data_IF_663341781715
#
_entry.id   IF_663341781715
#
_cell.length_a   1.000
_cell.length_b   1.000
_cell.length_c   1.000
_cell.angle_alpha   90.00
_cell.angle_beta   90.00
_cell.angle_gamma   90.00
#
_symmetry.space_group_name_H-M   'P 1'
#
loop_
_entity.id
_entity.type
_entity.pdbx_description
1 polymer ?
#
# COMPACT_ATOMS: atom_id res chain seq x y z
N UNK A 1 62.33 -43.07 22.18
CA UNK A 1 60.97 -43.06 22.34
C UNK A 1 60.68 -42.10 23.80
N UNK A 2 59.63 -41.07 23.51
CA UNK A 2 59.56 -40.48 24.72
C UNK A 2 58.10 -40.36 24.73
N UNK A 3 57.51 -40.57 26.03
CA UNK A 3 56.33 -41.13 26.59
C UNK A 3 55.39 -39.44 26.39
N UNK A 4 54.26 -39.27 25.70
CA UNK A 4 53.22 -38.57 26.37
C UNK A 4 52.29 -38.29 27.50
N UNK A 5 52.51 -37.70 28.03
CA UNK A 5 51.47 -37.78 29.30
C UNK A 5 50.13 -36.53 28.85
N UNK A 6 49.15 -36.96 29.18
CA UNK A 6 47.94 -35.80 28.81
C UNK A 6 47.26 -35.08 29.32
N UNK A 7 47.70 -33.95 28.94
CA UNK A 7 47.03 -32.32 29.91
C UNK A 7 45.91 -32.01 29.41
N UNK A 8 45.11 -32.15 30.48
CA UNK A 8 43.80 -31.76 30.92
C UNK A 8 43.72 -29.99 30.30
N UNK A 9 42.52 -30.48 29.87
CA UNK A 9 41.95 -28.92 29.36
C UNK A 9 40.43 -28.99 30.04
N UNK A 10 40.00 -29.09 31.00
CA UNK A 10 38.41 -28.49 31.72
C UNK A 10 38.48 -27.03 32.55
N UNK A 11 37.73 -26.19 32.22
CA UNK A 11 37.00 -24.73 32.85
C UNK A 11 37.32 -23.82 31.71
N UNK A 12 36.60 -22.89 30.77
CA UNK A 12 35.75 -22.31 31.15
C UNK A 12 34.47 -21.99 30.80
N UNK A 13 33.17 -22.58 31.10
CA UNK A 13 32.27 -21.68 30.67
C UNK A 13 31.13 -20.96 32.31
N UNK A 14 30.76 -19.82 31.84
CA UNK A 14 29.99 -19.13 32.77
C UNK A 14 28.76 -19.84 33.17
N UNK A 15 28.24 -20.00 34.33
CA UNK A 15 27.06 -20.56 35.16
C UNK A 15 26.18 -19.38 35.38
N UNK A 16 25.92 -18.87 34.35
CA UNK A 16 24.63 -17.58 34.35
C UNK A 16 23.80 -17.31 32.89
N UNK A 17 22.16 -17.90 32.92
CA UNK A 17 21.52 -17.36 32.50
C UNK A 17 20.86 -19.16 32.52
N UNK A 18 20.23 -19.15 32.83
CA UNK A 18 18.70 -20.03 32.74
C UNK A 18 17.87 -20.87 33.52
N UNK A 19 17.56 -19.88 34.68
CA UNK A 19 16.52 -19.96 35.97
C UNK A 19 16.70 -18.41 36.27
N UNK A 20 15.50 -18.12 35.38
CA UNK A 20 14.35 -17.33 35.96
C UNK A 20 13.14 -17.42 35.02
N UNK A 21 12.16 -18.44 35.51
CA UNK A 21 10.90 -18.09 36.29
C UNK A 21 10.46 -16.69 35.53
N UNK A 22 9.06 -16.72 34.56
CA UNK A 22 8.27 -17.59 35.55
C UNK A 22 6.98 -17.41 34.53
N UNK A 23 6.39 -18.61 34.28
CA UNK A 23 4.75 -19.15 34.10
C UNK A 23 4.02 -18.13 33.66
N UNK A 24 3.41 -18.01 32.34
CA UNK A 24 2.32 -17.05 31.81
C UNK A 24 1.28 -17.95 31.15
N UNK A 25 0.75 -18.48 31.77
CA UNK A 25 -0.81 -18.87 31.94
C UNK A 25 -2.06 -17.73 31.51
N UNK A 26 -1.77 -17.54 30.62
CA UNK A 26 -3.27 -16.52 30.60
C UNK A 26 -3.66 -17.24 29.07
N UNK A 27 -4.98 -17.52 28.74
CA UNK A 27 -6.10 -17.92 27.59
C UNK A 27 -6.44 -16.83 27.23
N UNK A 28 -6.04 -16.38 26.25
CA UNK A 28 -6.49 -15.09 25.50
C UNK A 28 -8.32 -15.53 24.87
N UNK A 29 -8.92 -14.98 25.76
CA UNK A 29 -10.58 -14.86 25.30
C UNK A 29 -10.84 -14.02 24.35
N UNK A 30 -11.44 -14.95 23.09
CA UNK A 30 -11.71 -14.24 21.99
C UNK A 30 -12.90 -14.20 22.25
N UNK A 31 -12.27 -12.83 22.08
CA UNK A 31 -13.98 -11.94 21.72
C UNK A 31 -14.70 -11.50 20.78
N UNK A 32 -15.79 -12.43 20.59
CA UNK A 32 -17.26 -12.51 19.41
C UNK A 32 -17.44 -11.04 19.19
N UNK A 33 -16.99 -10.05 18.39
CA UNK A 33 -17.49 -8.86 17.51
C UNK A 33 -18.57 -9.21 16.78
N UNK A 34 -20.04 -9.32 17.57
CA UNK A 34 -21.06 -9.36 16.59
C UNK A 34 -21.39 -8.49 15.82
N UNK A 35 -21.86 -9.27 14.77
CA UNK A 35 -22.59 -8.42 13.31
C UNK A 35 -23.47 -7.52 13.73
N UNK A 36 -23.25 -6.33 13.43
CA UNK A 36 -24.19 -5.32 13.15
C UNK A 36 -25.66 -5.62 12.03
N UNK A 37 -26.82 -5.81 12.63
CA UNK A 37 -27.75 -5.68 11.51
C UNK A 37 -28.00 -4.45 10.68
N UNK A 38 -28.43 -4.67 9.61
CA UNK A 38 -28.40 -3.63 9.17
C UNK A 38 -29.98 -3.03 8.97
N UNK A 39 -30.66 -1.22 9.09
CA UNK A 39 -31.80 -0.91 9.17
C UNK A 39 -32.76 -0.97 8.42
N UNK A 40 -33.62 -1.57 8.37
CA UNK A 40 -34.62 -1.33 7.43
C UNK A 40 -35.01 -0.13 7.15
N UNK A 41 -35.46 0.01 5.75
CA UNK A 41 -36.43 1.75 5.68
C UNK A 41 -37.97 1.45 5.73
N UNK A 42 -38.48 2.44 6.21
CA UNK A 42 -39.50 2.93 6.73
C UNK A 42 -40.54 2.74 5.22
N UNK A 43 -41.85 2.57 5.98
CA UNK A 43 -43.10 3.02 4.82
C UNK A 43 -43.35 3.61 5.00
N UNK A 44 -43.93 4.66 4.33
CA UNK A 44 -44.28 5.55 3.93
C UNK A 44 -45.94 6.10 3.29
N UNK A 45 -46.75 5.87 4.27
CA UNK A 45 -48.19 5.58 3.56
C UNK A 45 -48.82 7.68 3.41
N UNK A 46 -49.15 7.99 1.71
CA UNK A 46 -49.57 8.81 1.87
C UNK A 46 -51.09 8.52 1.41
N UNK A 47 -51.72 8.57 1.57
CA UNK A 47 -53.74 9.03 1.64
C UNK A 47 -53.21 9.62 0.94
N UNK A 48 -54.06 10.28 -0.37
CA UNK A 48 -54.76 10.85 -1.33
C UNK A 48 -56.01 10.56 -1.75
N UNK A 49 -57.49 11.22 -1.84
CA UNK A 49 -58.67 11.15 -1.66
C UNK A 49 -59.13 11.07 -3.47
N UNK A 50 -60.17 10.10 -3.78
CA UNK A 50 -61.14 9.80 -4.98
C UNK A 50 -61.40 11.17 -5.62
N UNK A 51 -61.36 11.27 -7.03
CA UNK A 51 -62.40 11.16 -7.71
C UNK A 51 -62.82 10.69 -9.37
N UNK A 52 -63.73 10.76 -9.74
CA UNK A 52 -64.20 10.02 -10.68
C UNK A 52 -63.72 9.81 -11.92
N UNK A 53 -64.52 8.65 -12.48
CA UNK A 53 -64.08 8.37 -14.09
C UNK A 53 -64.78 9.46 -15.26
N UNK A 54 -64.19 9.30 -16.11
CA UNK A 54 -65.09 9.14 -17.26
C UNK A 54 -63.93 9.01 -18.56
N UNK A 55 -64.50 7.98 -19.79
CA UNK A 55 -63.51 7.22 -20.83
C UNK A 55 -63.74 8.36 -22.19
N UNK A 56 -63.09 8.07 -22.92
CA UNK A 56 -62.71 8.48 -24.59
C UNK A 56 -61.79 7.88 -25.08
N UNK A 57 -61.87 7.19 -25.76
CA UNK A 57 -60.67 5.91 -26.93
C UNK A 57 -60.20 7.53 -28.03
N UNK A 58 -59.21 7.25 -28.19
CA UNK A 58 -58.02 7.05 -29.79
C UNK A 58 -56.58 6.57 -29.59
N UNK A 59 -56.95 6.17 -30.90
CA UNK A 59 -55.16 5.26 -31.37
C UNK A 59 -54.21 5.43 -30.47
N UNK A 60 -54.19 4.05 -30.48
CA UNK A 60 -52.94 3.40 -30.38
C UNK A 60 -51.67 3.51 -31.69
N UNK A 61 -50.68 4.29 -30.85
CA UNK A 61 -49.04 4.45 -31.29
C UNK A 61 -48.10 4.24 -30.15
N UNK A 62 -48.28 2.93 -30.30
CA UNK A 62 -47.02 1.97 -29.10
C UNK A 62 -45.68 2.62 -29.74
N UNK A 63 -45.23 3.80 -28.82
CA UNK A 63 -43.92 4.03 -29.00
C UNK A 63 -43.59 3.48 -27.66
N UNK A 64 -42.65 2.49 -27.74
CA UNK A 64 -42.31 1.94 -26.09
C UNK A 64 -41.15 3.13 -25.56
N UNK A 65 -41.54 3.69 -24.60
CA UNK A 65 -40.58 4.46 -23.84
C UNK A 65 -40.21 4.01 -22.89
N UNK A 66 -39.43 2.93 -23.00
CA UNK A 66 -38.32 2.40 -22.22
C UNK A 66 -37.42 1.55 -22.66
N UNK A 67 -36.20 2.18 -22.80
CA UNK A 67 -34.98 1.47 -22.64
C UNK A 67 -33.77 2.41 -22.54
N UNK A 68 -34.24 3.49 -21.88
CA UNK A 68 -32.35 4.08 -21.38
C UNK A 68 -31.94 3.50 -21.00
N UNK A 69 -30.88 2.82 -21.36
CA UNK A 69 -30.03 2.02 -20.17
C UNK A 69 -29.32 3.06 -18.98
N UNK A 70 -30.03 2.55 -17.75
CA UNK A 70 -29.13 3.47 -16.21
C UNK A 70 -27.36 2.80 -16.82
N UNK A 71 -27.00 4.25 -17.55
CA UNK A 71 -25.73 4.12 -17.13
C UNK A 71 -25.26 3.92 -15.54
N UNK A 72 -24.83 2.86 -15.23
CA UNK A 72 -24.09 2.58 -14.24
C UNK A 72 -22.77 3.90 -14.14
N UNK A 73 -22.94 4.74 -13.13
CA UNK A 73 -22.01 5.38 -13.28
C UNK A 73 -20.58 4.35 -12.71
N UNK A 74 -19.79 3.89 -13.62
CA UNK A 74 -18.73 3.10 -13.05
C UNK A 74 -18.23 4.32 -12.40
N UNK A 75 -17.68 4.43 -10.68
CA UNK A 75 -17.03 4.79 -9.88
C UNK A 75 -15.71 4.84 -10.83
N UNK A 76 -15.20 6.06 -10.85
CA UNK A 76 -13.80 6.24 -11.29
C UNK A 76 -12.75 5.09 -11.41
N UNK A 77 -12.45 4.45 -12.82
CA UNK A 77 -11.57 3.11 -12.59
C UNK A 77 -10.55 4.03 -12.09
N UNK A 78 -10.10 2.78 -11.01
CA UNK A 78 -7.93 3.59 -10.70
C UNK A 78 -7.61 3.94 -12.06
N UNK A 79 -7.39 5.21 -12.51
CA UNK A 79 -6.78 5.61 -13.79
C UNK A 79 -6.10 4.25 -14.54
N UNK A 80 -5.49 3.84 -15.59
CA UNK A 80 -4.30 3.65 -15.78
C UNK A 80 -3.46 4.98 -16.33
N UNK A 81 -2.47 5.24 -15.69
CA UNK A 81 -1.27 6.12 -15.77
C UNK A 81 -0.45 5.28 -16.24
N UNK A 82 0.28 6.25 -17.90
CA UNK A 82 1.12 5.94 -18.60
C UNK A 82 2.48 6.21 -17.92
N UNK A 83 3.16 5.02 -17.67
CA UNK A 83 3.92 5.14 -17.05
C UNK A 83 5.22 5.31 -18.24
N UNK A 84 6.12 6.97 -17.97
CA UNK A 84 6.94 7.42 -18.34
C UNK A 84 8.34 6.76 -18.05
N UNK A 85 9.51 6.11 -18.56
CA UNK A 85 10.08 5.23 -18.21
C UNK A 85 11.41 5.76 -18.43
N UNK A 86 12.38 6.05 -17.35
CA UNK A 86 13.91 6.81 -17.67
C UNK A 86 14.83 6.14 -17.77
N UNK A 87 16.19 6.71 -18.05
CA UNK A 87 17.16 5.89 -18.79
C UNK A 87 18.15 4.85 -17.49
N UNK A 88 17.36 5.24 -16.38
CA UNK A 88 17.51 4.12 -15.22
C UNK A 88 16.58 2.95 -15.24
N UNK A 89 15.69 3.00 -16.01
CA UNK A 89 14.68 1.81 -16.15
C UNK A 89 13.70 1.87 -15.16
N UNK A 90 14.00 2.77 -14.02
CA UNK A 90 12.81 3.55 -13.21
C UNK A 90 11.27 4.32 -14.49
N UNK A 91 10.75 3.44 -13.65
CA UNK A 91 9.55 4.40 -14.24
C UNK A 91 8.47 4.89 -13.43
N UNK A 92 7.47 6.11 -13.79
CA UNK A 92 6.79 6.76 -13.12
C UNK A 92 5.55 7.64 -13.77
N UNK A 93 4.36 7.93 -13.38
CA UNK A 93 3.64 8.98 -14.00
C UNK A 93 3.02 9.50 -11.77
N UNK A 94 2.97 10.67 -12.58
CA UNK A 94 2.61 12.18 -11.56
C UNK A 94 0.61 11.70 -11.82
N UNK A 95 0.19 10.83 -10.85
CA UNK A 95 -1.15 10.74 -10.69
C UNK A 95 -2.10 11.90 -10.18
N UNK A 96 -1.43 12.91 -9.41
CA UNK A 96 -1.78 14.31 -8.41
C UNK A 96 -0.34 15.09 -8.53
N UNK A 97 -0.13 15.71 -9.59
CA UNK A 97 0.72 16.76 -9.16
C UNK A 97 0.47 17.79 -8.05
N UNK A 98 1.71 17.26 -7.19
CA UNK A 98 1.72 18.35 -5.72
C UNK A 98 1.44 19.69 -6.37
N UNK A 99 1.10 20.93 -5.01
CA UNK A 99 1.17 22.29 -5.35
C UNK A 99 2.60 22.76 -4.45
N UNK A 100 2.53 22.05 -3.60
CA UNK A 100 4.13 22.77 -2.50
C UNK A 100 5.59 22.60 -2.97
N UNK A 101 6.44 22.58 -2.26
CA UNK A 101 7.90 22.54 -2.53
C UNK A 101 8.09 21.39 -3.04
N UNK A 102 9.22 21.24 -3.93
CA UNK A 102 9.99 20.30 -4.07
C UNK A 102 10.90 19.75 -2.33
N UNK A 103 11.02 18.87 -2.48
CA UNK A 103 12.29 18.01 -1.57
C UNK A 103 13.65 18.20 -1.85
N UNK A 104 14.66 18.71 -0.85
CA UNK A 104 16.05 19.20 -1.22
C UNK A 104 16.70 17.36 -0.50
N UNK A 105 18.10 17.55 -0.93
CA UNK A 105 18.80 16.34 -0.84
C UNK A 105 19.05 16.68 0.60
N UNK A 106 19.13 15.02 1.28
CA UNK A 106 19.41 15.15 2.82
C UNK A 106 18.26 15.80 3.85
N UNK A 107 17.02 16.83 3.18
CA UNK A 107 15.93 16.87 3.56
C UNK A 107 15.36 15.96 4.52
N UNK A 108 14.20 16.35 5.85
CA UNK A 108 13.64 14.82 6.16
C UNK A 108 12.30 15.34 5.77
N UNK A 109 11.32 14.69 5.44
CA UNK A 109 10.22 14.92 4.52
C UNK A 109 9.21 13.53 5.44
N UNK A 110 7.98 13.70 5.17
CA UNK A 110 7.31 12.30 4.78
C UNK A 110 6.42 12.19 3.81
N UNK A 111 5.87 10.76 3.53
CA UNK A 111 5.29 10.70 2.78
C UNK A 111 4.42 9.01 2.76
N UNK A 112 3.17 8.93 2.38
CA UNK A 112 2.37 8.03 2.58
C UNK A 112 2.82 6.84 1.55
N UNK A 113 2.56 5.71 1.58
CA UNK A 113 2.60 4.57 0.52
C UNK A 113 1.80 3.35 0.71
N UNK A 114 1.68 3.21 -1.00
CA UNK A 114 1.21 1.50 -0.77
C UNK A 114 2.56 0.50 -1.79
N UNK A 115 3.12 -0.60 -1.09
CA UNK A 115 3.92 -0.91 -1.87
C UNK A 115 3.49 -2.43 -2.93
N UNK A 116 3.53 -2.32 -3.61
CA UNK A 116 2.94 -3.82 -4.26
C UNK A 116 3.91 -4.62 -5.21
N UNK A 117 3.73 -5.79 -5.03
CA UNK A 117 4.62 -6.57 -6.59
C UNK A 117 3.76 -6.57 -7.78
N UNK A 118 4.01 -7.43 -8.50
CA UNK A 118 3.32 -6.89 -9.76
C UNK A 118 1.99 -8.18 -9.82
N UNK A 119 2.21 -8.97 -9.22
CA UNK A 119 1.15 -10.00 -9.09
C UNK A 119 0.25 -9.19 -8.37
N UNK A 120 -0.18 -7.84 -7.92
CA UNK A 120 -0.97 -7.00 -7.15
C UNK A 120 -0.98 -7.20 -5.22
N UNK A 121 -0.08 -8.06 -4.74
CA UNK A 121 0.25 -8.25 -3.72
C UNK A 121 0.84 -7.23 -2.89
N UNK A 122 0.10 -6.76 -2.03
CA UNK A 122 0.73 -5.85 -1.29
C UNK A 122 1.25 -6.45 -0.02
N UNK A 123 2.86 -5.79 0.08
CA UNK A 123 4.11 -6.25 1.08
C UNK A 123 4.11 -5.08 1.90
N UNK A 124 3.76 -3.56 1.87
CA UNK A 124 4.40 -2.75 2.55
C UNK A 124 2.86 -1.60 2.56
N UNK A 125 2.78 -1.04 3.63
CA UNK A 125 1.69 0.50 3.16
C UNK A 125 2.12 1.07 4.48
N UNK A 126 2.15 2.73 4.37
CA UNK A 126 2.06 3.12 5.33
C UNK A 126 0.88 3.28 6.44
N UNK A 127 -0.31 3.27 5.36
CA UNK A 127 -1.89 3.37 6.03
C UNK A 127 -2.15 2.03 7.09
N UNK A 128 -0.80 0.46 6.55
CA UNK A 128 -0.95 -1.01 7.57
C UNK A 128 -0.70 -0.34 8.64
N UNK A 129 0.57 0.69 8.78
CA UNK A 129 1.80 1.48 10.00
C UNK A 129 0.85 2.37 10.62
N UNK A 130 -0.29 2.57 10.14
CA UNK A 130 -0.97 4.01 11.14
C UNK A 130 -0.62 5.51 11.04
N UNK A 131 0.43 5.40 10.23
CA UNK A 131 1.52 6.85 9.83
C UNK A 131 2.63 6.83 8.81
N UNK A 132 2.22 7.80 8.16
CA UNK A 132 3.69 8.44 7.21
C UNK A 132 4.76 7.55 7.79
N UNK A 133 6.06 7.47 6.75
CA UNK A 133 7.01 7.28 6.63
C UNK A 133 7.71 8.78 6.72
N UNK A 134 8.71 8.64 7.83
CA UNK A 134 9.49 10.21 8.10
C UNK A 134 11.27 9.32 7.59
N UNK A 135 11.53 9.87 6.54
CA UNK A 135 12.92 9.65 6.46
C UNK A 135 13.34 11.18 5.56
N UNK A 136 15.05 10.67 5.43
CA UNK A 136 15.60 12.05 4.97
C UNK A 136 16.13 11.13 3.00
N UNK A 137 15.48 12.24 2.57
CA UNK A 137 15.31 11.78 0.82
C UNK A 137 17.14 12.19 0.30
N UNK A 138 17.36 11.16 -0.48
CA UNK A 138 18.56 11.71 -1.64
C UNK A 138 19.84 10.78 -1.13
N UNK A 139 19.85 10.29 0.78
CA UNK A 139 20.98 10.05 1.32
C UNK A 139 21.17 8.24 1.48
N UNK A 140 20.35 7.80 1.14
CA UNK A 140 20.27 6.19 0.64
C UNK A 140 19.57 5.84 2.11
N UNK A 141 18.40 6.59 2.55
CA UNK A 141 17.95 5.90 3.97
C UNK A 141 16.77 4.69 3.57
N UNK A 142 16.36 5.21 2.15
CA UNK A 142 15.38 4.23 1.35
C UNK A 142 15.94 3.93 0.27
N UNK A 143 15.36 3.00 -0.68
CA UNK A 143 15.50 2.42 -1.38
C UNK A 143 16.13 3.11 -3.22
N UNK A 144 16.97 2.80 -3.71
CA UNK A 144 17.51 4.04 -4.62
C UNK A 144 16.61 4.87 -5.52
N UNK A 145 15.59 3.51 -5.93
CA UNK A 145 14.14 4.08 -6.73
C UNK A 145 13.45 5.16 -5.91
N UNK A 146 13.48 5.04 -4.32
CA UNK A 146 12.58 5.94 -4.13
C UNK A 146 13.06 7.83 -4.04
N UNK A 147 14.88 7.88 -3.57
CA UNK A 147 15.38 8.46 -3.81
C UNK A 147 15.29 9.37 -5.21
N UNK A 148 16.12 8.45 -5.81
CA UNK A 148 15.24 9.24 -7.49
C UNK A 148 13.81 9.18 -7.93
N UNK A 149 12.78 9.19 -7.31
CA UNK A 149 11.50 9.22 -7.91
C UNK A 149 11.04 10.08 -6.95
N UNK A 150 11.62 10.67 -6.30
CA UNK A 150 10.86 11.66 -5.38
C UNK A 150 11.95 13.31 -5.44
N UNK A 151 13.15 13.21 -5.30
CA UNK A 151 14.05 13.96 -5.56
C UNK A 151 14.21 14.42 -6.68
N UNK A 152 14.19 13.24 -7.82
CA UNK A 152 14.33 13.19 -9.38
C UNK A 152 15.75 12.87 -9.76
N UNK A 153 15.71 12.81 -10.83
CA UNK A 153 17.27 12.06 -11.49
C UNK A 153 17.05 12.78 -12.99
N UNK A 154 17.95 12.29 -14.04
CA UNK A 154 18.04 11.86 -14.74
C UNK A 154 17.06 11.24 -15.83
N UNK A 155 15.82 11.89 -16.86
CA UNK A 155 15.10 11.78 -16.86
C UNK A 155 13.04 11.35 -16.13
N UNK A 156 13.69 11.96 -14.87
CA UNK A 156 12.30 12.13 -13.71
C UNK A 156 12.58 13.31 -13.16
N UNK A 157 11.77 14.35 -13.39
CA UNK A 157 11.34 15.35 -12.48
C UNK A 157 10.99 15.05 -10.75
N UNK A 158 11.67 16.21 -10.01
CA UNK A 158 11.46 16.06 -8.78
C UNK A 158 9.93 15.74 -8.52
N UNK A 159 9.53 15.60 -7.18
CA UNK A 159 7.96 15.25 -7.17
C UNK A 159 7.89 16.22 -6.10
N UNK A 160 6.50 17.36 -6.48
CA UNK A 160 6.04 18.51 -5.12
C UNK A 160 5.41 17.81 -3.78
N UNK A 161 5.45 18.88 -3.35
CA UNK A 161 4.55 18.32 -1.73
C UNK A 161 3.11 18.21 -2.26
N UNK A 162 2.61 17.51 -1.71
CA UNK A 162 1.09 17.33 -1.85
C UNK A 162 0.67 15.86 -3.21
N UNK A 163 1.69 15.84 -4.29
CA UNK A 163 1.65 15.08 -4.72
C UNK A 163 1.92 13.68 -4.76
N UNK A 164 0.93 13.19 -5.53
CA UNK A 164 0.73 11.43 -5.23
C UNK A 164 1.49 11.13 -7.16
N UNK A 165 2.48 10.23 -6.96
CA UNK A 165 3.05 9.21 -7.77
C UNK A 165 3.01 8.15 -7.73
N UNK A 166 2.93 6.97 -8.99
CA UNK A 166 3.45 5.41 -9.01
C UNK A 166 4.50 6.00 -9.59
N UNK A 167 5.55 4.46 -9.05
CA UNK A 167 6.50 4.04 -9.30
C UNK A 167 6.80 2.99 -9.68
N UNK A 168 7.53 2.47 -10.79
CA UNK A 168 7.92 1.05 -11.09
C UNK A 168 8.97 1.05 -11.11
N UNK A 169 9.76 0.09 -10.00
CA UNK A 169 10.90 -0.18 -9.92
C UNK A 169 11.44 -1.46 -10.24
N UNK A 170 12.82 -1.05 -11.32
CA UNK A 170 13.21 -2.41 -11.43
C UNK A 170 13.86 -2.93 -10.39
N UNK A 171 14.32 -4.07 -10.69
CA UNK A 171 15.28 -4.81 -8.89
C UNK A 171 16.58 -4.06 -8.70
N UNK A 172 17.09 -3.72 -9.63
CA UNK A 172 18.47 -2.47 -9.10
C UNK A 172 18.34 -1.92 -8.80
N UNK A 173 17.12 -0.91 -8.55
CA UNK A 173 16.78 0.01 -7.91
C UNK A 173 16.30 0.11 -6.46
N UNK A 174 15.69 -1.60 -6.59
CA UNK A 174 14.84 -1.56 -5.17
C UNK A 174 15.78 -2.90 -4.65
N UNK A 175 15.68 -4.13 -4.56
CA UNK A 175 16.43 -5.04 -3.67
C UNK A 175 17.09 -6.09 -3.98
N UNK A 176 17.02 -5.95 -5.06
CA UNK A 176 18.01 -6.75 -6.25
C UNK A 176 18.11 -8.25 -6.49
N UNK A 177 18.89 -9.10 -6.46
CA UNK A 177 18.87 -10.59 -6.44
C UNK A 177 18.68 -11.20 -5.31
N UNK A 178 18.75 -10.29 -3.67
CA UNK A 178 18.46 -10.97 -2.43
C UNK A 178 17.03 -11.16 -2.11
N UNK A 179 16.13 -10.22 -2.76
CA UNK A 179 14.80 -9.83 -2.03
C UNK A 179 14.65 -9.28 -0.96
N UNK A 180 13.76 -9.45 0.13
CA UNK A 180 13.31 -8.68 1.77
C UNK A 180 12.34 -9.49 2.10
N UNK A 181 12.51 -9.34 3.05
CA UNK A 181 11.48 -9.63 4.49
C UNK A 181 11.58 -11.41 4.69
N UNK A 182 13.16 -12.11 4.39
CA UNK A 182 13.17 -13.33 3.98
C UNK A 182 12.84 -13.87 5.83
N UNK A 183 12.49 -14.54 5.65
CA UNK A 183 12.07 -16.00 6.85
C UNK A 183 11.68 -17.30 6.79
N UNK A 184 12.60 -18.22 7.07
CA UNK A 184 12.47 -19.60 6.59
C UNK A 184 12.88 -20.02 5.69
N UNK A 185 13.41 -19.40 4.41
CA UNK A 185 13.44 -19.53 3.20
C UNK A 185 12.62 -19.20 2.36
N UNK A 186 11.59 -18.50 2.73
CA UNK A 186 10.81 -17.71 2.18
C UNK A 186 10.60 -16.49 2.34
N UNK A 187 10.83 -15.10 1.14
CA UNK A 187 10.90 -13.90 1.26
C UNK A 187 9.67 -13.37 0.34
N UNK A 188 8.62 -11.99 1.50
CA UNK A 188 7.77 -11.56 1.78
C UNK A 188 8.37 -10.45 0.29
N UNK A 189 9.17 -10.28 -0.35
CA UNK A 189 9.45 -9.88 -1.41
C UNK A 189 10.77 -10.69 -1.97
N UNK A 190 10.60 -11.49 -3.41
CA UNK A 190 11.51 -12.19 -3.73
C UNK A 190 12.53 -11.75 -4.30
N UNK A 191 13.38 -12.47 -4.88
CA UNK A 191 14.40 -11.96 -5.78
C UNK A 191 14.26 -11.43 -6.76
N UNK A 192 14.78 -10.72 -7.41
CA UNK A 192 14.82 -10.12 -8.67
C UNK A 192 13.50 -9.29 -9.17
N UNK A 193 12.65 -9.12 -7.75
CA UNK A 193 11.27 -8.86 -8.14
C UNK A 193 11.11 -7.08 -8.72
N UNK A 194 10.40 -7.04 -9.49
CA UNK A 194 9.68 -5.26 -10.16
C UNK A 194 8.61 -5.16 -8.51
N UNK A 195 8.98 -3.73 -8.18
CA UNK A 195 8.14 -2.99 -7.37
C UNK A 195 7.30 -2.22 -7.71
N UNK A 196 6.43 -2.24 -7.11
CA UNK A 196 5.37 -0.93 -7.49
C UNK A 196 4.86 -0.05 -6.20
N UNK A 197 5.25 1.10 -6.37
CA UNK A 197 4.63 1.93 -5.23
C UNK A 197 3.73 3.52 -5.91
N UNK A 198 2.43 3.55 -5.26
CA UNK A 198 1.98 4.51 -5.12
C UNK A 198 2.92 5.34 -3.94
N UNK A 199 3.32 6.31 -4.09
CA UNK A 199 3.76 7.47 -2.99
C UNK A 199 3.17 8.84 -2.75
N UNK A 200 2.80 9.40 -1.78
CA UNK A 200 2.01 10.10 -1.49
C UNK A 200 3.07 11.87 -0.56
N UNK A 201 3.84 12.24 -1.70
CA UNK A 201 4.33 13.14 -0.47
C UNK A 201 4.09 14.40 -0.27
N UNK A 202 3.69 13.94 1.57
CA UNK A 202 3.61 15.27 2.13
C UNK A 202 3.80 16.39 2.19
N UNK A 203 4.46 16.38 2.74
CA UNK A 203 5.57 17.06 2.50
C UNK A 203 6.83 17.45 3.41
N UNK A 204 7.50 18.54 3.84
CA UNK A 204 8.78 18.60 4.59
C UNK A 204 8.78 18.70 5.76
N UNK A 205 9.31 18.28 7.07
CA UNK A 205 8.98 18.02 8.32
C UNK A 205 9.55 19.86 8.97
#
# INVERSE_FOLDING_TARGET
MVTLSPLSLHHLLPKSIKTLLTLNKNPIQIQTHNANPDPKPKSCRKLISRRDASAAALSALIVPHILQPLALAAGPAVGECELTVAPSGLGFCDRVVGTGATASKGQLIKAHYVGRLENGKVFDSSYNRGKPLTFRVGVGEVIKGWDQGILGGDGIPPMLSGGKRTLKLPPELAYGSRGAGCRGGSCVIPPDSTLLFDVEFIGKI
#
